data_IF_054837936422
#
_entry.id   IF_054837936422
#
_cell.length_a   1.000
_cell.length_b   1.000
_cell.length_c   1.000
_cell.angle_alpha   90.00
_cell.angle_beta   90.00
_cell.angle_gamma   90.00
#
_symmetry.space_group_name_H-M   'P 1'
#
loop_
_entity.id
_entity.type
_entity.pdbx_description
1 polymer ?
#
# COMPACT_ATOMS: atom_id res chain seq x y z
N UNK A 1 -7.90 -3.46 0.79
CA UNK A 1 -8.12 -4.54 1.00
C UNK A 1 -6.84 -4.04 1.95
N UNK A 2 -6.40 -4.88 2.94
CA UNK A 2 -4.79 -4.25 3.30
C UNK A 2 -4.52 -5.75 2.76
N UNK A 3 -3.54 -6.11 1.79
CA UNK A 3 -3.22 -6.92 0.40
C UNK A 3 -1.81 -7.73 0.31
N UNK A 4 -1.39 -8.72 1.66
CA UNK A 4 -0.51 -9.34 1.26
C UNK A 4 -0.81 -10.41 0.10
N UNK A 5 -1.44 -10.08 -0.66
CA UNK A 5 -1.76 -10.75 -2.06
C UNK A 5 -0.54 -10.11 -2.85
N UNK A 6 -0.08 -8.77 -2.84
CA UNK A 6 0.45 -8.21 -3.67
C UNK A 6 1.82 -8.21 -2.95
N UNK A 7 3.11 -8.51 -4.11
CA UNK A 7 4.28 -9.07 -4.20
C UNK A 7 5.19 -7.86 -3.26
N UNK A 8 5.02 -6.86 -3.90
CA UNK A 8 5.89 -5.90 -3.03
C UNK A 8 5.41 -5.12 -1.76
N UNK A 9 4.56 -5.40 -1.07
CA UNK A 9 3.48 -5.14 -0.28
C UNK A 9 4.12 -6.28 0.88
N UNK A 10 4.10 -7.44 0.75
CA UNK A 10 4.59 -8.70 1.25
C UNK A 10 6.14 -8.65 1.43
N UNK A 11 6.84 -7.96 0.13
CA UNK A 11 8.31 -7.32 0.13
C UNK A 11 8.44 -6.88 1.59
N UNK A 12 7.60 -5.53 1.37
CA UNK A 12 7.73 -4.38 2.66
C UNK A 12 7.39 -5.12 3.85
N UNK A 13 6.18 -5.91 4.05
CA UNK A 13 6.15 -6.70 5.28
C UNK A 13 7.09 -7.60 5.45
N UNK A 14 8.01 -8.26 5.05
CA UNK A 14 9.08 -9.10 5.24
C UNK A 14 10.35 -7.96 5.57
N UNK A 15 10.44 -7.29 4.92
CA UNK A 15 11.58 -6.73 5.31
C UNK A 15 11.50 -5.54 6.94
N UNK A 16 10.15 -5.18 6.83
CA UNK A 16 9.54 -4.98 8.27
C UNK A 16 10.05 -5.35 9.75
N UNK A 17 9.59 -7.09 9.53
CA UNK A 17 9.79 -7.92 10.51
C UNK A 17 11.39 -8.17 10.63
N UNK A 18 12.09 -8.51 9.20
CA UNK A 18 13.30 -8.74 9.41
C UNK A 18 14.40 -7.48 10.52
N UNK A 19 13.86 -6.26 9.75
CA UNK A 19 14.12 -5.11 10.82
C UNK A 19 13.98 -5.19 12.08
N UNK A 20 12.93 -6.01 12.81
CA UNK A 20 12.44 -6.25 14.18
C UNK A 20 11.10 -5.74 14.28
N UNK A 21 9.95 -5.35 13.40
CA UNK A 21 9.01 -4.84 13.76
C UNK A 21 7.98 -6.15 13.65
N UNK A 22 7.07 -5.81 14.51
CA UNK A 22 5.83 -6.70 14.71
C UNK A 22 4.59 -6.04 13.45
N UNK A 23 4.51 -7.41 12.93
CA UNK A 23 3.82 -6.85 11.66
C UNK A 23 2.15 -8.01 11.59
N UNK A 24 1.02 -6.98 11.28
CA UNK A 24 0.06 -8.06 10.81
C UNK A 24 -0.41 -7.85 9.26
N UNK A 25 -0.14 -8.85 8.18
CA UNK A 25 0.05 -8.84 7.08
C UNK A 25 -1.25 -9.73 7.08
N UNK A 26 -2.46 -8.75 6.13
CA UNK A 26 -3.46 -9.58 5.52
C UNK A 26 -3.46 -10.08 4.39
N UNK A 27 -4.45 -11.16 4.18
CA UNK A 27 -4.58 -11.92 2.62
C UNK A 27 -6.14 -11.52 2.62
N UNK A 28 -6.42 -11.77 0.78
CA UNK A 28 -7.97 -11.76 0.65
C UNK A 28 -8.34 -12.87 0.61
N UNK A 29 -7.24 -14.17 0.85
CA UNK A 29 -8.19 -15.22 1.00
C UNK A 29 -7.00 -16.50 1.24
N UNK A 30 -7.52 -17.75 1.90
CA UNK A 30 -6.92 -18.45 2.59
C UNK A 30 -5.59 -19.13 1.72
N UNK A 31 -5.85 -19.50 0.09
CA UNK A 31 -4.81 -19.84 -0.57
C UNK A 31 -3.91 -18.90 -0.73
N UNK A 32 -3.63 -17.89 -1.03
CA UNK A 32 -2.91 -16.62 -0.94
C UNK A 32 -1.99 -16.34 0.53
N UNK A 33 -2.49 -16.46 1.48
CA UNK A 33 -2.21 -16.60 3.02
C UNK A 33 -1.18 -18.19 2.95
N UNK A 34 -1.55 -18.50 2.40
CA UNK A 34 -1.08 -20.47 2.79
C UNK A 34 0.15 -20.57 1.54
N UNK A 35 0.01 -20.02 0.65
CA UNK A 35 1.26 -19.72 -0.15
C UNK A 35 2.39 -18.90 0.54
N UNK A 36 1.83 -17.63 0.61
CA UNK A 36 3.01 -17.02 1.39
C UNK A 36 3.55 -17.49 2.89
N UNK A 37 2.67 -18.49 3.38
CA UNK A 37 3.86 -19.12 4.48
C UNK A 37 4.38 -20.09 4.26
N UNK A 38 4.34 -21.18 2.81
CA UNK A 38 4.99 -21.57 2.86
C UNK A 38 6.39 -21.43 2.29
N UNK A 39 6.46 -20.04 1.54
CA UNK A 39 7.18 -19.31 0.79
C UNK A 39 7.91 -18.52 2.13
N UNK A 40 7.58 -17.89 2.86
CA UNK A 40 8.33 -17.08 4.04
C UNK A 40 9.02 -17.92 4.78
N UNK A 41 8.24 -19.18 5.23
CA UNK A 41 8.91 -20.52 6.40
C UNK A 41 9.90 -21.44 5.98
N UNK A 42 9.56 -21.27 4.48
CA UNK A 42 11.25 -22.08 3.72
C UNK A 42 12.44 -21.08 3.64
N UNK A 43 11.87 -19.68 3.38
CA UNK A 43 12.90 -19.25 2.77
C UNK A 43 13.37 -18.46 4.60
N UNK A 44 12.81 -18.18 5.27
CA UNK A 44 12.87 -17.41 6.60
C UNK A 44 13.05 -18.87 8.21
N UNK A 45 13.56 -19.74 7.85
CA UNK A 45 13.76 -20.73 8.86
C UNK A 45 13.65 -19.92 10.02
N UNK A 46 13.07 -20.64 11.75
CA UNK A 46 13.23 -19.83 12.87
C UNK A 46 14.49 -19.64 13.10
N UNK A 47 15.04 -18.66 13.93
CA UNK A 47 16.54 -18.59 14.35
C UNK A 47 17.07 -19.37 15.16
N UNK A 48 17.94 -19.68 14.73
CA UNK A 48 18.55 -20.43 15.89
C UNK A 48 19.29 -19.69 17.05
N UNK A 49 19.28 -20.26 18.38
CA UNK A 49 19.69 -20.11 19.30
C UNK A 49 20.56 -18.88 19.72
N UNK A 50 21.54 -18.82 18.82
CA UNK A 50 22.45 -18.34 18.22
C UNK A 50 22.66 -17.08 17.36
N UNK A 51 21.31 -16.50 17.03
CA UNK A 51 21.36 -15.53 15.67
C UNK A 51 20.90 -14.12 16.70
N UNK A 52 21.82 -13.15 16.95
CA UNK A 52 21.75 -11.99 17.94
C UNK A 52 20.49 -10.51 17.43
N UNK A 53 19.95 -11.25 16.50
CA UNK A 53 18.65 -10.27 15.87
C UNK A 53 17.88 -10.64 15.72
N UNK A 54 16.88 -10.08 16.76
CA UNK A 54 15.55 -10.65 16.96
C UNK A 54 14.90 -10.27 16.06
N UNK A 55 14.47 -11.47 15.23
CA UNK A 55 12.84 -10.96 14.21
C UNK A 55 12.11 -10.29 14.69
N UNK A 56 11.15 -9.56 14.09
CA UNK A 56 9.58 -9.33 14.42
C UNK A 56 8.65 -10.51 14.87
N UNK A 57 7.74 -10.09 15.46
CA UNK A 57 6.51 -11.18 15.34
C UNK A 57 6.10 -11.01 13.72
N UNK A 58 5.63 -11.92 12.82
CA UNK A 58 4.99 -11.81 11.57
C UNK A 58 3.30 -12.16 12.44
N UNK A 59 2.85 -11.75 11.84
CA UNK A 59 1.09 -12.64 12.07
C UNK A 59 0.27 -12.31 10.55
N UNK A 60 0.17 -13.47 10.42
CA UNK A 60 -0.80 -13.24 8.69
C UNK A 60 -2.45 -13.94 9.32
N UNK A 61 -3.43 -13.33 8.24
CA UNK A 61 -4.24 -13.31 8.90
C UNK A 61 -5.68 -13.28 7.47
N UNK A 62 -6.53 -13.47 7.46
CA UNK A 62 -7.46 -13.73 6.22
C UNK A 62 -8.89 -12.28 6.45
N UNK A 63 -8.25 -11.71 6.06
CA UNK A 63 -9.21 -10.65 6.36
C UNK A 63 -10.16 -9.60 4.84
N UNK A 64 -11.18 -9.40 4.78
CA UNK A 64 -12.30 -8.78 4.00
C UNK A 64 -13.28 -7.55 4.30
N UNK A 65 -13.19 -6.37 3.97
CA UNK A 65 -14.03 -5.59 4.33
C UNK A 65 -14.80 -5.26 3.15
N UNK A 66 -15.86 -5.10 3.52
CA UNK A 66 -17.29 -4.81 2.60
C UNK A 66 -18.10 -3.36 3.38
N UNK A 67 -17.94 -3.47 4.98
CA UNK A 67 -19.01 -1.88 5.54
C UNK A 67 -17.53 -1.15 6.23
N UNK A 68 -18.43 -0.20 6.70
CA UNK A 68 -17.34 0.63 7.47
C UNK A 68 -17.27 -0.06 8.96
N UNK A 69 -18.52 -0.64 9.53
CA UNK A 69 -18.66 -1.86 10.27
C UNK A 69 -17.90 -2.67 10.92
N UNK A 70 -17.50 -3.07 9.66
CA UNK A 70 -16.67 -4.41 9.48
C UNK A 70 -14.66 -3.92 10.10
N UNK A 71 -14.83 -2.77 9.55
CA UNK A 71 -13.33 -2.11 9.44
C UNK A 71 -13.10 -1.33 10.87
N UNK A 72 -14.36 -1.10 11.33
CA UNK A 72 -14.36 -0.38 12.69
C UNK A 72 -14.29 -1.41 13.65
N UNK A 73 -14.75 -2.70 13.71
CA UNK A 73 -14.81 -4.34 14.81
C UNK A 73 -13.31 -4.83 14.68
N UNK A 74 -12.70 -4.81 13.11
CA UNK A 74 -11.49 -5.00 13.00
C UNK A 74 -10.65 -4.13 13.70
N UNK A 75 -10.51 -2.94 13.60
CA UNK A 75 -9.69 -1.86 14.43
C UNK A 75 -9.42 -1.85 15.57
N UNK A 76 -10.56 -1.98 16.01
CA UNK A 76 -10.92 -2.01 17.68
C UNK A 76 -10.17 -3.74 18.29
N UNK A 77 -10.55 -4.70 17.54
CA UNK A 77 -10.24 -5.82 17.81
C UNK A 77 -8.42 -5.71 17.82
N UNK A 78 -7.89 -4.60 16.95
CA UNK A 78 -6.34 -4.82 16.92
C UNK A 78 -5.60 -3.62 18.51
N UNK A 79 -6.90 -2.86 18.22
CA UNK A 79 -6.76 -1.53 19.44
C UNK A 79 -6.31 -2.24 20.86
N UNK A 80 -7.37 -3.65 20.83
CA UNK A 80 -7.56 -4.39 22.10
C UNK A 80 -6.22 -5.54 22.21
N UNK A 81 -5.62 -5.88 21.04
CA UNK A 81 -4.47 -6.80 21.34
C UNK A 81 -3.27 -6.28 21.52
N UNK A 82 -3.41 -4.80 20.58
CA UNK A 82 -2.11 -3.98 20.26
C UNK A 82 -1.88 -3.00 20.61
N UNK A 83 -1.13 -2.86 22.06
CA UNK A 83 -0.94 -1.15 22.62
C UNK A 83 -0.63 -0.24 21.28
N UNK A 84 -0.03 -0.27 21.11
CA UNK A 84 0.38 0.87 19.76
C UNK A 84 0.50 0.10 18.24
N UNK A 85 0.00 0.99 17.30
CA UNK A 85 0.23 0.69 16.20
C UNK A 85 1.16 2.21 15.43
N UNK A 86 2.16 1.46 14.82
CA UNK A 86 3.09 3.00 14.55
C UNK A 86 2.54 3.28 13.01
N UNK A 87 2.36 2.21 11.76
CA UNK A 87 2.41 2.24 10.76
C UNK A 87 1.14 1.51 10.57
N UNK A 88 0.01 2.37 9.04
CA UNK A 88 -0.42 1.54 8.33
C UNK A 88 -0.07 1.78 6.69
N UNK A 89 -0.40 0.91 6.25
CA UNK A 89 -0.20 0.43 4.58
C UNK A 89 -1.47 -0.06 4.48
N UNK A 90 -2.41 0.98 3.25
CA UNK A 90 -3.69 0.55 2.85
C UNK A 90 -3.31 0.23 1.06
N UNK A 91 -4.22 -0.56 0.93
CA UNK A 91 -3.80 -1.12 -0.60
C UNK A 91 -5.34 -1.13 -1.40
N UNK A 92 -5.35 -0.39 -2.19
CA UNK A 92 -6.50 -0.01 -3.02
C UNK A 92 -6.20 -0.29 -4.65
N UNK A 93 -6.11 -1.00 -5.17
CA UNK A 93 -5.89 -0.95 -6.40
C UNK A 93 -6.76 -1.41 -7.05
N UNK A 94 -6.38 -1.35 -8.35
CA UNK A 94 -7.58 -1.90 -9.43
C UNK A 94 -8.84 -3.15 -9.05
N UNK A 95 -7.91 -3.98 -8.57
CA UNK A 95 -8.09 -5.58 -8.49
C UNK A 95 -9.04 -5.41 -7.07
N UNK A 96 -8.80 -4.88 -6.09
CA UNK A 96 -9.55 -4.62 -5.22
C UNK A 96 -10.95 -4.11 -5.71
N UNK A 97 -11.14 -2.70 -6.37
CA UNK A 97 -12.61 -2.57 -6.66
C UNK A 97 -13.19 -3.51 -7.43
N UNK A 98 -12.86 -4.23 -8.50
CA UNK A 98 -13.51 -5.63 -9.15
C UNK A 98 -13.71 -6.53 -8.16
N UNK A 99 -13.09 -6.70 -6.83
CA UNK A 99 -13.25 -7.79 -6.02
C UNK A 99 -14.67 -7.21 -5.11
N UNK A 100 -15.02 -6.16 -4.78
CA UNK A 100 -15.88 -5.37 -4.35
C UNK A 100 -16.69 -5.36 -4.74
N UNK A 101 -16.81 -5.15 -6.28
CA UNK A 101 -18.20 -4.63 -7.24
C UNK A 101 -18.97 -6.51 -7.75
N UNK A 102 -17.89 -7.20 -7.61
CA UNK A 102 -18.27 -8.77 -7.57
C UNK A 102 -18.87 -9.64 -6.80
N UNK A 103 -18.51 -9.66 -5.33
CA UNK A 103 -19.10 -9.85 -4.24
C UNK A 103 -20.53 -8.74 -3.96
N UNK A 104 -20.77 -7.64 -4.01
CA UNK A 104 -22.04 -6.78 -3.84
C UNK A 104 -23.00 -7.47 -5.33
N UNK A 105 -23.13 -7.96 -6.47
CA UNK A 105 -23.83 -8.59 -7.27
C UNK A 105 -23.91 -10.05 -6.60
N UNK A 106 -23.74 -10.61 -5.50
CA UNK A 106 -23.78 -12.22 -5.29
C UNK A 106 -24.74 -11.72 -4.08
N UNK A 107 -25.42 -10.82 -3.66
CA UNK A 107 -25.93 -10.36 -2.21
C UNK A 107 -27.18 -9.91 -2.90
N UNK A 108 -27.65 -9.81 -3.79
CA UNK A 108 -28.98 -9.13 -4.47
C UNK A 108 -29.99 -10.00 -4.64
N UNK A 109 -29.76 -11.30 -4.11
CA UNK A 109 -31.09 -12.41 -4.33
C UNK A 109 -31.72 -12.83 -3.21
N UNK A 110 -31.25 -12.82 -1.89
CA UNK A 110 -32.29 -12.61 -0.39
C UNK A 110 -31.49 -11.97 0.89
N UNK A 111 -32.16 -10.79 0.38
CA UNK A 111 -32.84 -9.93 1.89
C UNK A 111 -32.47 -8.74 1.90
N UNK A 112 -33.99 -8.05 2.39
CA UNK A 112 -34.15 -6.69 2.44
C UNK A 112 -33.07 -5.96 3.14
N UNK A 113 -33.54 -4.21 3.29
CA UNK A 113 -33.06 -3.55 4.41
C UNK A 113 -31.70 -3.71 4.71
N UNK A 114 -30.85 -3.85 4.28
CA UNK A 114 -29.03 -3.57 4.65
C UNK A 114 -29.10 -2.15 3.99
N UNK A 115 -28.69 -1.15 5.22
CA UNK A 115 -28.56 0.55 4.53
C UNK A 115 -27.09 0.06 3.24
N UNK A 116 -27.62 0.50 2.56
CA UNK A 116 -27.06 1.02 1.11
C UNK A 116 -25.68 1.94 1.56
N UNK A 117 -26.09 2.61 2.38
CA UNK A 117 -25.05 3.70 2.99
C UNK A 117 -23.79 3.07 3.86
N UNK A 118 -23.79 2.29 3.85
CA UNK A 118 -22.11 1.67 4.68
C UNK A 118 -21.42 0.73 4.01
N UNK A 119 -21.81 0.43 2.46
CA UNK A 119 -21.46 -0.27 1.86
C UNK A 119 -19.99 0.19 0.97
N UNK A 120 -18.72 -0.26 1.30
CA UNK A 120 -18.28 0.36 0.16
C UNK A 120 -18.01 -0.21 -1.11
N UNK A 121 -17.86 0.79 -1.67
CA UNK A 121 -17.83 0.36 -3.44
C UNK A 121 -16.85 1.31 -4.03
N UNK A 122 -15.76 1.53 -3.40
CA UNK A 122 -14.62 2.01 -3.98
C UNK A 122 -13.59 2.14 -3.23
N UNK A 123 -12.04 2.12 -3.97
CA UNK A 123 -11.11 2.35 -3.92
C UNK A 123 -10.83 3.51 -2.44
N UNK A 124 -11.12 4.75 -3.04
CA UNK A 124 -11.15 5.95 -2.53
C UNK A 124 -11.86 5.62 -1.22
N UNK A 125 -13.29 5.03 -1.15
CA UNK A 125 -13.93 5.08 0.23
C UNK A 125 -13.38 3.96 0.80
N UNK A 126 -12.96 2.96 0.58
CA UNK A 126 -11.83 1.69 1.75
C UNK A 126 -10.74 2.36 2.00
N UNK A 127 -9.89 3.43 1.40
CA UNK A 127 -8.73 4.01 1.92
C UNK A 127 -9.47 4.92 2.86
N UNK A 128 -10.05 5.84 2.95
CA UNK A 128 -10.79 6.60 3.88
C UNK A 128 -11.28 6.19 5.46
N UNK A 129 -11.80 5.23 4.85
CA UNK A 129 -12.66 4.49 6.56
C UNK A 129 -11.79 3.52 6.56
N UNK A 130 -10.72 2.96 6.29
CA UNK A 130 -9.39 2.44 6.82
C UNK A 130 -8.56 3.53 7.78
N UNK A 131 -8.31 4.26 7.07
CA UNK A 131 -7.67 5.40 7.40
C UNK A 131 -8.00 6.51 8.96
N UNK A 132 -9.25 6.53 8.30
CA UNK A 132 -10.18 6.94 9.77
C UNK A 132 -10.08 5.97 11.10
N UNK A 133 -10.58 5.15 10.40
CA UNK A 133 -10.82 4.26 11.90
C UNK A 133 -9.85 3.47 12.87
N UNK A 134 -8.24 3.38 11.88
CA UNK A 134 -7.40 2.85 12.13
C UNK A 134 -6.82 4.16 13.11
N UNK A 135 -6.66 5.18 12.50
CA UNK A 135 -6.19 6.36 13.10
C UNK A 135 -7.11 6.77 14.65
N UNK A 136 -8.35 6.47 14.38
CA UNK A 136 -9.50 6.89 16.17
C UNK A 136 -8.87 6.00 17.04
N UNK A 137 -8.83 4.58 16.56
CA UNK A 137 -8.74 3.55 17.46
C UNK A 137 -7.59 2.78 18.05
N UNK A 138 -6.80 2.68 17.12
CA UNK A 138 -5.34 2.25 17.18
C UNK A 138 -3.23 3.05 17.27
N UNK A 139 -3.81 4.40 16.46
CA UNK A 139 -3.09 5.24 16.61
C UNK A 139 -3.07 5.95 18.45
N UNK A 140 -1.56 6.21 18.97
CA UNK A 140 -1.91 6.41 20.54
C UNK A 140 -2.40 8.05 20.04
N UNK A 141 -3.32 8.59 20.57
CA UNK A 141 -3.64 9.71 21.35
C UNK A 141 -2.15 10.37 21.59
N UNK A 142 -1.73 11.53 21.15
CA UNK A 142 -0.38 12.20 21.94
C UNK A 142 -0.75 12.75 23.00
N UNK A 143 -0.39 12.38 23.70
CA UNK A 143 -0.62 13.06 24.72
C UNK A 143 0.03 14.66 24.62
N UNK A 144 -0.57 15.86 24.96
CA UNK A 144 -0.35 17.22 24.76
C UNK A 144 1.65 17.23 25.44
N UNK A 145 2.63 16.74 24.50
CA UNK A 145 3.90 17.37 24.74
C UNK A 145 4.08 18.92 25.32
N UNK A 146 4.56 18.74 26.47
CA UNK A 146 4.82 20.11 26.56
C UNK A 146 5.94 21.06 25.98
N UNK A 147 6.35 20.36 25.37
CA UNK A 147 8.05 20.58 24.70
C UNK A 147 7.36 21.14 23.50
N UNK A 148 7.14 21.91 22.75
CA UNK A 148 7.10 22.58 21.16
C UNK A 148 8.03 22.04 20.49
N UNK A 149 7.34 21.80 19.17
CA UNK A 149 8.45 21.47 17.69
C UNK A 149 8.81 20.13 18.11
N UNK A 150 9.30 19.20 17.11
CA UNK A 150 9.38 17.91 16.93
C UNK A 150 9.01 16.46 17.69
N UNK A 151 7.75 16.49 18.26
CA UNK A 151 7.22 15.23 18.54
C UNK A 151 7.06 14.16 17.11
N UNK A 152 7.62 12.73 17.36
CA UNK A 152 7.65 11.84 16.21
C UNK A 152 5.97 11.84 16.05
N UNK A 153 5.74 11.54 14.93
CA UNK A 153 4.40 11.10 14.25
C UNK A 153 3.53 10.30 15.40
N UNK A 154 2.58 10.42 15.53
CA UNK A 154 2.02 9.45 16.65
C UNK A 154 1.20 8.21 15.39
N UNK A 155 1.12 8.23 14.59
CA UNK A 155 1.51 7.09 13.39
C UNK A 155 1.52 7.60 12.32
N UNK A 156 1.85 7.04 10.94
CA UNK A 156 2.55 7.47 9.80
C UNK A 156 1.12 6.17 8.90
N UNK A 157 0.63 6.69 7.98
CA UNK A 157 -0.43 5.96 7.12
C UNK A 157 0.11 6.35 5.52
N UNK A 158 0.59 4.92 4.68
CA UNK A 158 0.63 4.86 3.41
C UNK A 158 -0.18 4.18 2.80
N UNK A 159 -0.67 4.76 1.63
CA UNK A 159 -1.93 4.38 0.94
C UNK A 159 -1.72 4.64 -0.76
N UNK A 160 -1.71 3.00 -1.14
CA UNK A 160 -1.69 2.76 -2.12
C UNK A 160 -3.09 2.76 -3.16
N UNK A 161 -2.72 3.12 -4.07
CA UNK A 161 -4.12 3.11 -5.12
C UNK A 161 -3.52 3.30 -6.52
N UNK A 162 -4.14 2.72 -7.76
CA UNK A 162 -4.22 3.07 -9.12
C UNK A 162 -4.65 4.26 -9.64
N UNK A 163 -3.54 5.03 -10.40
CA UNK A 163 -3.58 6.18 -11.19
C UNK A 163 -4.62 6.20 -11.53
N UNK A 164 -5.20 5.80 -12.45
CA UNK A 164 -6.60 6.08 -12.69
C UNK A 164 -7.73 6.65 -12.34
N UNK A 165 -7.58 7.03 -10.85
CA UNK A 165 -8.32 8.16 -10.22
C UNK A 165 -7.39 9.40 -9.47
N UNK A 166 -6.50 9.60 -10.05
CA UNK A 166 -5.38 10.65 -9.49
C UNK A 166 -6.29 11.87 -8.79
N UNK A 167 -6.50 12.58 -9.51
CA UNK A 167 -7.42 13.82 -9.18
C UNK A 167 -7.83 13.37 -7.79
N UNK A 168 -8.75 12.02 -7.45
CA UNK A 168 -9.95 11.94 -6.38
C UNK A 168 -9.09 11.80 -5.43
N UNK A 169 -7.77 11.03 -5.66
CA UNK A 169 -6.54 10.48 -4.47
C UNK A 169 -5.84 11.54 -4.33
N UNK A 170 -5.75 12.40 -4.90
CA UNK A 170 -4.95 13.53 -4.48
C UNK A 170 -5.88 14.41 -3.68
N UNK A 171 -6.86 14.37 -3.77
CA UNK A 171 -8.24 15.79 -3.02
C UNK A 171 -8.36 14.58 -1.80
N UNK A 172 -8.26 13.07 -2.04
CA UNK A 172 -8.45 12.45 -0.94
C UNK A 172 -6.76 12.35 0.22
N UNK A 173 -5.95 12.37 -0.62
CA UNK A 173 -4.83 13.11 0.47
C UNK A 173 -4.72 14.22 1.52
N UNK A 174 -5.02 15.16 0.37
CA UNK A 174 -5.60 16.25 1.43
C UNK A 174 -6.40 16.76 2.15
N UNK A 175 -7.45 15.65 1.97
CA UNK A 175 -8.43 15.98 2.95
C UNK A 175 -8.24 15.07 4.26
N UNK A 176 -7.99 13.77 4.13
CA UNK A 176 -7.06 13.01 4.92
C UNK A 176 -6.00 13.80 6.26
N UNK A 177 -5.43 14.54 5.13
CA UNK A 177 -3.89 14.82 6.24
C UNK A 177 -4.72 15.76 6.80
N UNK A 178 -5.33 17.01 6.16
CA UNK A 178 -6.38 17.74 7.05
C UNK A 178 -7.03 17.46 8.71
N UNK A 179 -7.86 16.07 8.12
CA UNK A 179 -8.49 15.64 9.01
C UNK A 179 -7.57 15.35 10.14
N UNK A 180 -6.63 14.24 10.29
CA UNK A 180 -5.50 14.02 10.80
C UNK A 180 -4.47 14.27 11.39
N UNK A 181 -4.03 15.59 11.02
CA UNK A 181 -3.27 16.88 11.55
C UNK A 181 -3.15 17.24 12.97
N UNK A 182 -4.74 17.07 13.51
CA UNK A 182 -4.78 17.71 14.93
C UNK A 182 -4.27 16.58 16.17
N UNK A 183 -4.03 15.00 15.51
CA UNK A 183 -3.38 13.97 16.15
C UNK A 183 -1.61 13.83 15.75
N UNK A 184 -1.56 14.56 14.92
CA UNK A 184 -0.21 14.23 14.64
C UNK A 184 0.43 12.97 13.76
N UNK A 185 -0.93 12.64 13.13
CA UNK A 185 -0.89 11.03 11.98
C UNK A 185 -0.51 11.58 10.78
N UNK A 186 0.87 11.05 10.04
CA UNK A 186 1.27 11.74 8.68
C UNK A 186 0.21 10.75 8.03
N UNK A 187 -0.22 11.16 6.85
CA UNK A 187 -0.51 10.24 5.76
C UNK A 187 -0.26 10.93 3.88
N UNK A 188 0.45 9.87 3.49
CA UNK A 188 0.88 9.92 2.04
C UNK A 188 0.35 8.98 1.36
N UNK A 189 0.19 9.22 -0.37
CA UNK A 189 -0.32 8.04 -1.22
C UNK A 189 1.00 8.07 -2.55
N UNK A 190 0.93 6.70 -2.77
CA UNK A 190 1.29 5.91 -3.54
C UNK A 190 0.52 5.77 -4.92
N UNK A 191 1.04 6.42 -6.21
CA UNK A 191 0.10 5.93 -7.32
C UNK A 191 0.65 5.27 -7.92
N UNK A 192 -0.10 3.44 -8.28
CA UNK A 192 0.37 2.75 -9.58
C UNK A 192 0.08 3.14 -10.75
N UNK A 193 1.18 3.28 -11.88
CA UNK A 193 0.24 3.46 -12.87
C UNK A 193 -0.74 2.40 -13.42
N UNK A 194 -1.72 3.15 -14.00
CA UNK A 194 -3.10 1.71 -14.65
C UNK A 194 -2.86 0.22 -15.45
N UNK A 195 -3.67 -0.56 -14.77
CA UNK A 195 -2.97 -1.70 -15.25
C UNK A 195 -3.14 -1.97 -16.91
N UNK A 196 -3.98 -0.78 -17.66
CA UNK A 196 -4.44 -1.65 -19.24
C UNK A 196 -2.80 -0.74 -20.07
N UNK A 197 -1.92 0.23 -19.56
CA UNK A 197 -0.93 0.07 -20.20
C UNK A 197 -0.18 -1.57 -20.29
N UNK A 198 -0.41 -2.13 -21.26
CA UNK A 198 0.19 -3.15 -21.67
C UNK A 198 1.60 -3.20 -22.02
N UNK A 199 2.42 -3.13 -20.94
CA UNK A 199 4.04 -3.70 -20.83
C UNK A 199 4.43 -2.72 -19.31
N UNK A 200 3.42 -2.62 -18.80
CA UNK A 200 4.24 -1.41 -17.48
C UNK A 200 4.30 -2.56 -16.18
N UNK A 201 5.18 -3.48 -16.63
CA UNK A 201 6.05 -4.15 -14.81
C UNK A 201 6.86 -2.80 -14.27
N UNK A 202 6.02 -2.12 -13.29
CA UNK A 202 6.68 -1.50 -12.56
C UNK A 202 7.64 -2.22 -11.27
N UNK A 203 9.02 -2.05 -11.35
CA UNK A 203 9.62 -2.83 -10.37
C UNK A 203 9.39 -2.45 -8.83
N UNK A 204 8.42 -4.25 -8.58
CA UNK A 204 8.31 -3.89 -7.29
C UNK A 204 9.26 -3.45 -6.07
N UNK A 205 10.64 -3.63 -6.41
CA UNK A 205 11.53 -2.80 -5.53
C UNK A 205 11.43 -1.51 -5.53
N UNK A 206 11.10 -0.77 -6.73
CA UNK A 206 10.21 1.14 -6.67
C UNK A 206 9.47 1.34 -5.64
N UNK A 207 8.31 0.54 -5.82
CA UNK A 207 6.78 0.46 -4.66
C UNK A 207 7.55 0.23 -3.66
N UNK A 208 7.96 -0.92 -3.09
CA UNK A 208 8.60 -1.10 -1.71
C UNK A 208 9.45 -0.34 -0.90
N UNK A 209 10.39 0.66 -2.41
CA UNK A 209 11.35 1.58 -1.51
C UNK A 209 10.28 2.99 -1.40
N UNK A 210 9.66 3.08 -1.94
CA UNK A 210 8.56 4.38 -1.85
C UNK A 210 7.99 3.94 -0.41
N UNK A 211 7.31 3.08 -0.28
CA UNK A 211 6.53 2.94 1.16
C UNK A 211 7.80 2.99 1.93
N UNK A 212 8.92 2.27 2.11
CA UNK A 212 9.44 2.59 3.31
C UNK A 212 10.27 3.91 3.19
N UNK A 213 10.44 4.35 2.27
CA UNK A 213 11.20 6.04 2.53
C UNK A 213 9.68 7.10 3.22
N UNK A 214 8.36 6.71 2.84
CA UNK A 214 7.09 7.38 3.42
C UNK A 214 7.16 7.12 4.89
N UNK A 215 7.89 5.72 5.44
CA UNK A 215 7.23 5.40 6.84
C UNK A 215 8.97 5.42 7.56
N UNK A 216 9.82 5.87 7.00
CA UNK A 216 10.94 6.52 7.51
C UNK A 216 11.10 7.71 8.12
N UNK A 217 11.98 8.10 8.74
CA UNK A 217 11.85 9.38 9.74
C UNK A 217 12.43 10.75 8.74
N UNK A 218 12.87 9.85 7.43
CA UNK A 218 13.13 11.05 6.32
C UNK A 218 12.09 11.73 5.77
N UNK A 219 10.88 10.99 5.93
CA UNK A 219 9.31 11.58 5.66
C UNK A 219 8.66 12.02 6.63
N UNK A 220 8.82 12.82 7.61
CA UNK A 220 8.53 12.85 8.89
C UNK A 220 7.58 14.47 9.20
N UNK A 221 8.09 15.08 8.09
CA UNK A 221 7.32 16.57 7.30
C UNK A 221 6.69 16.32 6.45
N UNK A 222 6.58 15.00 5.72
CA UNK A 222 5.37 15.17 4.59
C UNK A 222 4.25 14.57 4.79
N UNK A 223 2.91 15.68 5.29
CA UNK A 223 1.74 14.41 4.93
C UNK A 223 0.60 15.25 3.91
N UNK A 224 -0.19 14.69 3.26
CA UNK A 224 -1.13 15.22 2.14
C UNK A 224 -0.36 14.72 0.79
N UNK A 225 0.37 14.15 1.07
CA UNK A 225 1.32 13.87 -0.40
C UNK A 225 1.36 12.74 -1.45
N UNK A 226 1.37 12.97 -2.81
CA UNK A 226 1.16 11.99 -3.37
C UNK A 226 2.57 11.54 -4.72
N UNK A 227 2.85 10.76 -4.43
CA UNK A 227 4.05 9.90 -4.51
C UNK A 227 3.74 9.23 -5.92
N UNK A 228 3.76 9.72 -7.43
CA UNK A 228 3.27 8.88 -8.60
C UNK A 228 4.89 7.79 -9.25
N UNK A 229 4.58 6.62 -9.17
CA UNK A 229 5.22 5.55 -9.96
C UNK A 229 4.84 5.64 -11.36
N UNK A 230 5.95 6.21 -11.94
CA UNK A 230 6.32 6.14 -13.19
C UNK A 230 7.28 6.02 -14.11
N UNK A 231 7.13 4.77 -14.82
CA UNK A 231 8.25 4.48 -15.92
C UNK A 231 8.84 4.83 -16.49
N UNK A 232 10.22 5.53 -16.28
CA UNK A 232 10.73 6.59 -17.17
C UNK A 232 10.88 5.73 -18.93
N UNK A 233 9.74 6.25 -19.43
CA UNK A 233 9.82 5.82 -21.49
C UNK A 233 10.81 6.50 -21.86
N UNK A 234 11.93 7.45 -21.40
CA UNK A 234 13.06 7.88 -22.18
C UNK A 234 14.23 6.04 -22.27
N UNK A 235 14.12 5.27 -21.81
CA UNK A 235 15.16 4.26 -21.88
C UNK A 235 14.80 3.30 -23.10
N UNK A 236 13.34 3.39 -23.53
CA UNK A 236 13.23 2.62 -25.01
C UNK A 236 13.79 3.05 -26.04
N UNK A 237 14.00 4.46 -25.66
CA UNK A 237 13.99 5.28 -27.43
C UNK A 237 15.67 5.17 -27.55
N UNK A 238 16.65 4.65 -26.46
CA UNK A 238 17.89 4.66 -26.97
C UNK A 238 18.49 3.81 -27.74
N UNK A 239 17.53 2.35 -28.02
CA UNK A 239 18.24 1.17 -28.82
C UNK A 239 17.68 1.46 -30.02
N UNK A 240 16.54 2.12 -30.56
CA UNK A 240 16.05 2.54 -32.04
C UNK A 240 17.06 3.07 -32.73
N UNK A 241 18.09 3.56 -32.73
CA UNK A 241 19.05 4.70 -33.11
C UNK A 241 20.55 3.80 -33.61
N UNK A 242 20.15 2.38 -34.21
CA UNK A 242 21.74 2.09 -34.95
C UNK A 242 21.32 0.74 -35.87
N UNK A 243 20.28 1.98 -37.40
CA UNK A 243 20.79 1.17 -38.40
C UNK A 243 20.56 2.08 -39.50
N UNK A 244 21.54 2.39 -40.14
CA UNK A 244 21.52 3.16 -41.13
C UNK A 244 21.71 2.60 -42.58
N UNK A 245 21.14 2.85 -43.03
CA UNK A 245 20.72 2.00 -44.82
C UNK A 245 22.09 2.01 -45.13
N UNK A 246 22.57 1.06 -46.02
CA UNK A 246 23.76 1.10 -47.13
C UNK A 246 22.90 2.09 -48.37
N UNK A 247 23.65 3.20 -48.31
CA UNK A 247 23.69 3.98 -49.51
C UNK A 247 24.65 3.46 -50.65
N UNK A 248 24.28 3.03 -51.52
CA UNK A 248 24.65 2.12 -53.48
C UNK A 248 26.03 3.43 -53.34
N UNK A 249 27.07 3.41 -53.48
CA UNK A 249 28.23 3.90 -54.17
C UNK A 249 28.32 4.18 -55.35
N UNK A 250 27.60 4.82 -56.00
CA UNK A 250 27.68 4.91 -58.26
C UNK A 250 29.60 5.14 -57.83
N UNK A 251 29.62 4.05 -58.58
CA UNK A 251 31.18 4.20 -58.91
C UNK A 251 31.05 4.94 -60.47
N UNK A 252 31.48 6.65 -60.90
CA UNK A 252 31.69 7.25 -62.02
C UNK A 252 33.23 7.54 -61.98
N UNK A 253 33.78 6.43 -62.89
CA UNK A 253 34.76 6.76 -63.76
C UNK A 253 35.09 8.00 -64.41
N UNK A 254 36.01 8.99 -64.20
CA UNK A 254 36.67 9.37 -65.12
C UNK A 254 37.86 9.19 -66.16
N UNK A 255 37.87 8.81 -67.01
CA UNK A 255 39.30 9.05 -67.75
C UNK A 255 38.63 9.31 -69.37
#
# INVERSE_FOLDING_TARGET
MLCGDNTAIASVATQLWLLGANVLLTFSNISALDDFNTKHIGRFPDPSESEESPRGIMLTVVASFRTQKDIAEWCGSIATKYQRVDFLINYGGSEVVEVLKSEDNQSDETSGDTDKSDTISSSGGLIEALSESMSTSCFSDSATSEDGWLTPSSGTIVNIASSGDDAVMESLAKSLAGKLQPRNIQVNFVLLPPSDAADVEISEDSLAHSILFLLSPSSRLLSGSVLRLQQDKTTQAADRRTEVPPSDIIATHEL
#
